data_IF_302116571640
#
_entry.id   IF_302116571640
#
_cell.length_a   1.000
_cell.length_b   1.000
_cell.length_c   1.000
_cell.angle_alpha   90.00
_cell.angle_beta   90.00
_cell.angle_gamma   90.00
#
_symmetry.space_group_name_H-M   'P 1'
#
loop_
_entity.id
_entity.type
_entity.pdbx_description
1 polymer ?
#
# COMPACT_ATOMS: atom_id res chain seq x y z
N UNK A 1 -21.94 21.93 -6.46
CA UNK A 1 -22.22 20.63 -5.45
C UNK A 1 -21.36 21.32 -4.08
N UNK A 2 -22.73 22.43 -2.92
CA UNK A 2 -22.02 22.89 -1.48
C UNK A 2 -20.69 22.10 -1.39
N UNK A 3 -19.49 23.01 -0.96
CA UNK A 3 -18.47 22.22 0.08
C UNK A 3 -18.67 21.46 1.12
N UNK A 4 -19.37 22.30 1.85
CA UNK A 4 -20.34 21.41 3.44
C UNK A 4 -20.51 20.16 2.69
N UNK A 5 -21.20 19.48 2.08
CA UNK A 5 -21.89 18.13 1.95
C UNK A 5 -20.46 17.34 2.21
N UNK A 6 -19.19 18.01 1.33
CA UNK A 6 -18.10 17.24 0.94
C UNK A 6 -17.52 16.90 2.05
N UNK A 7 -17.30 18.22 3.34
CA UNK A 7 -16.73 18.08 4.65
C UNK A 7 -17.21 17.06 5.20
N UNK A 8 -18.78 17.56 5.59
CA UNK A 8 -19.52 16.61 6.43
C UNK A 8 -19.72 14.92 6.12
N UNK A 9 -19.71 14.65 4.78
CA UNK A 9 -20.35 12.83 4.18
C UNK A 9 -18.21 12.86 4.37
N UNK A 10 -17.51 13.26 4.02
CA UNK A 10 -16.19 13.13 3.46
C UNK A 10 -15.34 12.61 4.84
N UNK A 11 -15.29 13.67 5.63
CA UNK A 11 -14.74 13.18 6.80
C UNK A 11 -15.13 11.87 7.44
N UNK A 12 -16.29 11.53 7.85
CA UNK A 12 -16.49 10.47 8.98
C UNK A 12 -16.30 9.68 7.59
N UNK A 13 -16.96 9.22 6.42
CA UNK A 13 -16.37 8.03 5.25
C UNK A 13 -14.66 7.87 5.83
N UNK A 14 -14.00 8.70 5.67
CA UNK A 14 -12.42 8.39 5.61
C UNK A 14 -11.85 8.24 6.62
N UNK A 15 -12.39 8.64 7.62
CA UNK A 15 -11.59 8.23 8.79
C UNK A 15 -12.19 6.90 9.64
N UNK A 16 -13.35 6.32 9.21
CA UNK A 16 -14.16 5.02 9.21
C UNK A 16 -13.15 4.22 8.73
N UNK A 17 -13.10 4.36 7.41
CA UNK A 17 -12.07 3.35 6.61
C UNK A 17 -10.74 3.42 6.83
N UNK A 18 -9.83 4.95 7.17
CA UNK A 18 -8.87 4.75 7.38
C UNK A 18 -8.23 4.31 9.03
N UNK A 19 -9.23 4.02 9.75
CA UNK A 19 -9.26 3.37 11.16
C UNK A 19 -9.23 1.86 10.90
N UNK A 20 -10.31 0.99 10.05
CA UNK A 20 -10.57 -0.22 10.31
C UNK A 20 -9.10 -0.51 9.13
N UNK A 21 -8.99 -0.03 8.24
CA UNK A 21 -7.46 -0.33 7.41
C UNK A 21 -6.20 -0.17 8.07
N UNK A 22 -6.73 0.73 8.86
CA UNK A 22 -5.11 0.73 9.95
C UNK A 22 -4.92 -0.42 10.47
N UNK A 23 -5.81 -0.60 11.42
CA UNK A 23 -6.26 -1.63 12.38
C UNK A 23 -5.62 -3.24 11.47
N UNK A 24 -5.90 -2.81 10.15
CA UNK A 24 -5.54 -3.96 8.70
C UNK A 24 -4.22 -4.35 8.43
N UNK A 25 -3.07 -2.66 8.74
CA UNK A 25 -2.14 -2.40 8.42
C UNK A 25 -2.31 -2.14 7.07
N UNK A 26 -3.20 -2.20 6.06
CA UNK A 26 -3.54 -2.46 4.70
C UNK A 26 -3.62 -0.85 4.31
N UNK A 27 -3.30 -0.15 3.58
CA UNK A 27 -3.00 1.01 3.25
C UNK A 27 -4.83 1.49 2.23
N UNK A 28 -5.22 2.38 2.61
CA UNK A 28 -6.43 2.85 2.26
C UNK A 28 -6.94 3.40 0.68
N UNK A 29 -5.72 3.95 -0.10
CA UNK A 29 -5.31 4.44 -1.28
C UNK A 29 -6.65 4.25 -2.29
N UNK A 30 -6.55 2.99 -2.48
CA UNK A 30 -7.48 2.50 -3.68
C UNK A 30 -9.11 2.76 -3.69
N UNK A 31 -9.39 3.13 -2.28
CA UNK A 31 -10.75 3.54 -1.69
C UNK A 31 -10.95 5.07 -1.48
N UNK A 32 -10.05 5.45 -1.64
CA UNK A 32 -9.95 6.98 -1.55
C UNK A 32 -9.92 8.27 -2.41
N UNK A 33 -9.12 7.18 -3.67
CA UNK A 33 -9.19 7.84 -4.71
C UNK A 33 -9.71 7.92 -5.60
N UNK A 34 -10.97 7.11 -5.69
CA UNK A 34 -12.08 6.58 -6.72
C UNK A 34 -12.98 7.69 -5.64
N UNK A 35 -13.30 7.66 -4.95
CA UNK A 35 -14.11 8.79 -3.45
C UNK A 35 -13.84 9.52 -3.78
N UNK A 36 -12.71 10.52 -3.45
CA UNK A 36 -12.90 11.66 -4.18
C UNK A 36 -12.84 12.32 -5.81
N UNK A 37 -12.76 11.36 -6.26
CA UNK A 37 -13.10 11.73 -7.52
C UNK A 37 -14.56 11.82 -7.84
N UNK A 38 -15.29 11.06 -6.59
CA UNK A 38 -16.76 11.08 -7.42
C UNK A 38 -17.37 12.26 -6.60
N UNK A 39 -16.54 12.83 -5.47
CA UNK A 39 -16.78 13.97 -4.51
C UNK A 39 -16.57 15.22 -5.83
N UNK A 40 -15.97 15.07 -6.76
CA UNK A 40 -15.62 15.81 -7.65
C UNK A 40 -14.48 16.96 -7.55
N UNK A 41 -13.57 16.37 -7.01
CA UNK A 41 -12.13 16.81 -6.82
C UNK A 41 -11.24 15.66 -8.23
N UNK A 42 -10.55 16.86 -8.82
CA UNK A 42 -10.25 16.45 -9.97
C UNK A 42 -9.27 15.22 -9.81
N UNK A 43 -8.54 14.16 -10.78
CA UNK A 43 -8.41 12.87 -10.31
C UNK A 43 -6.73 13.12 -10.14
N UNK A 44 -5.97 14.26 -10.65
CA UNK A 44 -4.62 14.12 -9.85
C UNK A 44 -4.81 14.55 -8.69
N UNK A 45 -5.42 15.48 -8.17
CA UNK A 45 -5.68 16.06 -6.38
C UNK A 45 -5.76 14.85 -5.54
N UNK A 46 -6.97 14.07 -6.23
CA UNK A 46 -7.71 12.69 -5.66
C UNK A 46 -6.82 11.98 -5.14
N UNK A 47 -5.83 11.54 -6.57
CA UNK A 47 -4.45 11.04 -6.00
C UNK A 47 -3.40 11.36 -5.00
N UNK A 48 -3.19 12.33 -5.57
CA UNK A 48 -2.17 12.91 -4.54
C UNK A 48 -2.64 13.21 -2.96
N UNK A 49 -4.11 13.25 -2.89
CA UNK A 49 -4.62 13.14 -1.77
C UNK A 49 -4.40 11.81 -0.75
N UNK A 50 -5.05 10.65 -1.71
CA UNK A 50 -4.90 9.22 -1.73
C UNK A 50 -4.09 8.75 -0.87
N UNK A 51 -3.19 8.92 -1.57
CA UNK A 51 -1.45 8.36 -1.35
C UNK A 51 -0.78 9.38 -0.24
N UNK A 52 -0.88 10.41 0.28
CA UNK A 52 -0.81 11.27 1.52
C UNK A 52 -1.68 10.81 2.49
N UNK A 53 -2.81 10.79 2.72
CA UNK A 53 -3.50 9.98 3.95
C UNK A 53 -2.56 8.27 3.63
N UNK A 54 -2.85 7.51 3.06
CA UNK A 54 -2.10 6.03 2.68
C UNK A 54 -0.63 6.64 3.79
N UNK A 55 0.32 7.25 3.09
CA UNK A 55 1.54 7.80 3.81
C UNK A 55 1.34 7.82 5.41
N UNK A 56 0.37 9.17 5.64
CA UNK A 56 0.19 8.98 6.85
C UNK A 56 -0.41 8.00 7.93
N UNK A 57 -0.84 7.16 7.97
CA UNK A 57 -1.84 6.20 7.65
C UNK A 57 -1.51 5.12 8.36
N UNK A 58 -0.53 4.78 7.22
CA UNK A 58 0.72 3.99 7.02
C UNK A 58 2.12 4.24 8.63
N UNK A 59 2.20 5.60 8.26
CA UNK A 59 3.05 6.03 9.19
C UNK A 59 2.71 5.79 10.82
N UNK A 60 1.62 6.42 10.99
CA UNK A 60 0.85 5.91 12.10
C UNK A 60 0.77 4.43 12.94
N UNK A 61 0.51 3.98 12.00
CA UNK A 61 0.39 2.33 12.61
C UNK A 61 1.91 1.38 12.50
N UNK A 62 2.66 2.02 11.79
CA UNK A 62 3.98 1.76 12.00
C UNK A 62 4.48 1.89 12.99
N UNK A 63 4.50 3.57 13.61
CA UNK A 63 4.38 4.03 15.06
C UNK A 63 3.90 3.03 16.06
N UNK A 64 2.95 2.67 16.05
CA UNK A 64 2.02 1.81 16.90
C UNK A 64 2.39 0.38 16.90
N UNK A 65 3.03 -0.25 15.94
CA UNK A 65 3.21 -1.37 15.99
C UNK A 65 4.64 -1.28 16.49
N UNK A 66 5.44 -0.59 16.18
CA UNK A 66 6.69 -0.94 16.80
C UNK A 66 6.88 -0.95 18.42
N UNK A 67 5.88 0.65 18.75
CA UNK A 67 5.74 0.66 19.92
C UNK A 67 4.94 -0.39 20.37
N UNK A 68 4.46 -1.55 20.27
CA UNK A 68 3.43 -2.51 20.67
C UNK A 68 4.58 -4.08 20.74
N UNK A 69 6.00 -3.61 20.15
CA UNK A 69 7.35 -4.90 19.47
C UNK A 69 6.54 -5.80 18.71
N UNK A 70 5.67 -5.15 18.25
CA UNK A 70 4.98 -6.44 16.86
C UNK A 70 5.73 -6.48 15.23
N UNK A 71 6.57 -5.79 15.55
CA UNK A 71 7.67 -5.79 14.72
C UNK A 71 9.20 -6.26 14.37
N UNK A 72 9.16 -7.38 13.70
CA UNK A 72 10.54 -8.09 13.19
C UNK A 72 11.30 -7.37 12.72
N UNK A 73 12.23 -6.23 13.22
CA UNK A 73 13.26 -5.53 12.56
C UNK A 73 14.45 -6.28 11.70
N UNK A 74 15.00 -7.54 12.06
CA UNK A 74 15.20 -8.01 11.58
C UNK A 74 14.83 -8.40 9.82
N UNK A 75 13.38 -8.72 10.07
CA UNK A 75 12.96 -8.74 8.43
C UNK A 75 12.32 -7.66 8.01
N UNK A 76 12.12 -6.38 8.65
CA UNK A 76 11.40 -5.50 8.23
C UNK A 76 12.60 -4.38 7.63
N UNK A 77 14.12 -4.04 8.52
CA UNK A 77 14.85 -3.33 7.73
C UNK A 77 15.26 -3.82 6.42
N UNK A 78 15.45 -4.69 6.19
CA UNK A 78 15.98 -5.55 4.66
C UNK A 78 14.67 -4.92 3.73
N UNK A 79 13.86 -5.51 4.08
CA UNK A 79 12.36 -5.14 3.26
C UNK A 79 12.25 -4.02 3.26
N UNK A 80 12.40 -3.06 3.62
CA UNK A 80 12.07 -1.36 4.24
C UNK A 80 13.50 -0.89 2.62
N UNK A 81 15.03 -1.50 3.01
CA UNK A 81 15.78 -1.05 2.26
C UNK A 81 15.72 -1.28 0.86
N UNK A 82 15.20 -2.64 0.09
CA UNK A 82 15.19 -3.18 -0.69
C UNK A 82 13.75 -2.67 -1.58
N UNK A 83 12.88 -2.66 -0.45
CA UNK A 83 11.62 -1.41 -1.27
C UNK A 83 11.95 -0.22 -2.00
N UNK A 84 12.32 0.71 -0.71
CA UNK A 84 12.66 1.82 -1.09
C UNK A 84 13.82 2.17 -2.45
N UNK A 85 14.77 1.14 -2.28
CA UNK A 85 16.10 1.08 -3.66
C UNK A 85 15.11 0.82 -4.84
N UNK A 86 14.43 -0.16 -5.27
CA UNK A 86 13.64 -0.53 -6.18
C UNK A 86 12.76 -0.02 -6.27
N UNK A 87 12.03 0.73 -5.25
CA UNK A 87 10.77 1.87 -6.27
C UNK A 87 11.11 2.37 -6.97
N UNK A 88 11.88 3.74 -7.41
CA UNK A 88 12.73 4.19 -8.07
C UNK A 88 12.29 3.59 -9.65
N UNK A 89 13.37 2.77 -9.17
CA UNK A 89 13.38 1.74 -10.44
C UNK A 89 12.13 1.54 -11.29
N UNK A 90 10.97 0.86 -10.41
CA UNK A 90 9.69 0.53 -10.74
C UNK A 90 8.93 1.54 -11.14
N UNK A 91 8.81 3.01 -10.78
CA UNK A 91 7.86 3.82 -11.11
C UNK A 91 9.12 4.91 -12.54
N UNK A 92 10.03 4.72 -12.66
CA UNK A 92 10.55 4.59 -14.18
C UNK A 92 10.30 4.08 -15.24
N UNK A 93 10.23 2.61 -15.09
CA UNK A 93 9.64 1.20 -15.82
C UNK A 93 8.50 1.62 -16.22
N UNK A 94 7.45 2.63 -15.44
CA UNK A 94 5.74 2.76 -15.56
C UNK A 94 6.23 3.85 -16.91
N UNK A 95 7.02 4.72 -17.05
CA UNK A 95 6.96 5.73 -17.65
C UNK A 95 7.57 5.02 -19.18
N UNK A 96 7.84 3.97 -19.33
CA UNK A 96 8.48 3.73 -20.66
C UNK A 96 7.27 2.40 -21.20
N UNK A 97 6.48 2.11 -20.60
CA UNK A 97 5.24 0.93 -20.62
C UNK A 97 4.24 1.65 -20.89
N UNK A 98 3.36 1.06 -21.95
CA UNK A 98 2.06 1.28 -22.46
C UNK A 98 1.35 1.44 -21.26
N UNK A 99 0.34 2.06 -21.52
CA UNK A 99 -0.55 2.32 -20.35
C UNK A 99 -1.62 0.86 -20.35
N UNK A 100 -1.58 0.42 -21.26
CA UNK A 100 -2.71 -0.86 -21.33
C UNK A 100 -2.39 -1.90 -21.28
N UNK A 101 -0.59 -1.99 -20.99
CA UNK A 101 0.24 -3.01 -20.66
C UNK A 101 0.09 -2.87 -18.72
N UNK A 102 -0.44 -1.86 -18.47
CA UNK A 102 0.07 -1.51 -16.93
C UNK A 102 -1.83 -1.26 -16.23
N UNK A 103 -2.52 -0.80 -16.89
CA UNK A 103 -3.75 -1.78 -16.94
C UNK A 103 -4.02 -2.92 -16.63
N UNK A 104 -3.74 -3.90 -17.31
CA UNK A 104 -3.33 -5.66 -17.44
C UNK A 104 -2.75 -6.09 -16.05
N UNK A 105 -1.51 -5.51 -15.87
CA UNK A 105 -0.82 -5.91 -14.42
C UNK A 105 -1.50 -5.51 -13.08
N UNK A 106 -2.29 -4.12 -13.52
CA UNK A 106 -2.66 -3.63 -12.28
C UNK A 106 -4.07 -4.42 -11.91
N UNK A 107 -4.83 -5.41 -12.88
CA UNK A 107 -6.21 -5.90 -12.84
C UNK A 107 -5.20 -7.67 -12.33
N UNK A 108 -4.85 -8.13 -13.18
CA UNK A 108 -3.80 -9.17 -12.42
C UNK A 108 -3.47 -9.07 -11.12
N UNK A 109 -2.96 -8.25 -11.09
CA UNK A 109 -2.19 -8.17 -9.49
C UNK A 109 -3.26 -7.66 -8.70
N UNK A 110 -4.42 -7.06 -8.72
CA UNK A 110 -5.37 -7.29 -7.73
C UNK A 110 -6.48 -8.47 -8.26
N UNK A 111 -6.63 -9.62 -8.91
CA UNK A 111 -7.09 -10.61 -8.99
C UNK A 111 -6.54 -11.41 -7.72
N UNK A 112 -4.93 -11.42 -8.56
CA UNK A 112 -4.05 -12.48 -7.39
C UNK A 112 -4.29 -11.98 -5.85
N UNK A 113 -3.87 -10.69 -5.24
CA UNK A 113 -4.38 -10.37 -4.03
C UNK A 113 -5.33 -10.59 -3.53
N UNK A 114 -6.41 -10.12 -4.24
CA UNK A 114 -7.98 -10.51 -3.93
C UNK A 114 -7.97 -12.07 -3.38
N UNK A 115 -7.57 -12.79 -4.67
CA UNK A 115 -7.64 -14.46 -3.85
C UNK A 115 -6.61 -14.46 -3.40
N UNK A 116 -6.02 -14.03 -2.88
CA UNK A 116 -4.80 -14.62 -1.53
C UNK A 116 -5.89 -14.19 -0.40
N UNK A 117 -6.00 -12.92 -0.27
CA UNK A 117 -7.14 -12.50 0.84
C UNK A 117 -8.42 -13.30 1.23
N UNK A 118 -8.68 -14.08 0.32
CA UNK A 118 -9.62 -14.58 0.64
C UNK A 118 -9.76 -16.30 0.62
N UNK A 119 -8.49 -16.88 0.15
CA UNK A 119 -7.99 -18.24 0.21
C UNK A 119 -7.25 -18.48 1.11
N UNK A 120 -5.97 -17.73 1.07
CA UNK A 120 -4.79 -17.82 1.86
C UNK A 120 -5.25 -17.88 3.73
N UNK A 121 -5.42 -19.19 3.99
CA UNK A 121 -5.04 -19.08 5.49
C UNK A 121 -3.95 -19.06 6.18
N UNK A 122 -3.55 -18.39 6.83
CA UNK A 122 -2.24 -18.02 7.66
C UNK A 122 -1.42 -18.83 7.86
N UNK A 123 -0.24 -19.86 7.45
CA UNK A 123 0.66 -21.15 8.04
C UNK A 123 1.39 -20.08 9.10
N UNK A 124 1.45 -20.86 9.95
CA UNK A 124 2.54 -20.75 11.13
C UNK A 124 3.70 -21.00 10.31
N UNK A 125 4.96 -20.11 9.77
CA UNK A 125 5.94 -20.15 9.28
C UNK A 125 6.86 -20.37 10.83
N UNK A 126 7.90 -21.57 10.59
CA UNK A 126 9.04 -21.72 11.41
C UNK A 126 9.59 -20.39 11.32
N UNK A 127 10.25 -19.55 12.66
CA UNK A 127 10.90 -18.72 12.53
C UNK A 127 12.45 -18.76 12.07
N UNK A 128 12.34 -18.90 10.70
CA UNK A 128 13.96 -18.74 10.63
C UNK A 128 14.83 -17.59 10.94
N UNK A 129 15.63 -18.50 11.12
CA UNK A 129 16.90 -17.35 11.57
C UNK A 129 18.59 -17.23 10.82
N UNK A 130 18.96 -16.07 10.57
CA UNK A 130 20.34 -15.84 10.31
C UNK A 130 19.90 -15.30 8.67
N UNK A 131 21.08 -15.39 7.99
CA UNK A 131 21.28 -14.94 6.81
C UNK A 131 19.94 -15.43 5.67
N UNK A 132 19.32 -16.10 5.54
CA UNK A 132 18.02 -16.99 4.87
C UNK A 132 16.87 -15.88 5.22
N UNK A 133 16.99 -15.51 6.49
CA UNK A 133 15.38 -14.14 7.10
C UNK A 133 16.06 -12.99 5.81
N UNK A 134 17.34 -12.91 6.10
CA UNK A 134 17.48 -11.66 5.06
C UNK A 134 17.37 -11.45 3.91
N UNK A 135 17.84 -12.12 3.42
CA UNK A 135 17.81 -12.71 1.34
C UNK A 135 16.24 -12.74 0.99
N UNK A 136 15.67 -13.33 1.97
CA UNK A 136 14.13 -13.69 1.95
C UNK A 136 13.46 -12.02 1.79
N UNK A 137 13.85 -11.52 2.78
CA UNK A 137 12.90 -10.41 3.30
C UNK A 137 13.46 -9.30 2.31
N UNK A 138 14.77 -9.07 2.00
CA UNK A 138 15.32 -8.39 1.30
C UNK A 138 14.74 -8.61 -0.88
N UNK A 139 14.29 -10.32 -0.77
CA UNK A 139 14.09 -10.56 -2.10
C UNK A 139 12.18 -10.15 -2.45
N UNK A 140 11.67 -10.22 -1.12
CA UNK A 140 9.76 -10.01 -1.02
C UNK A 140 10.01 -8.19 -0.96
N UNK A 141 10.74 -7.91 -0.19
CA UNK A 141 10.89 -6.20 -0.15
C UNK A 141 10.79 -5.54 -2.00
N UNK A 142 12.27 -6.08 -2.42
CA UNK A 142 12.42 -5.81 -3.70
C UNK A 142 11.33 -5.84 -4.62
N UNK A 143 11.19 -7.51 -4.71
CA UNK A 143 9.60 -7.14 -5.40
C UNK A 143 8.44 -6.29 -5.19
N UNK A 144 7.72 -6.35 -4.04
CA UNK A 144 7.30 -5.54 -3.24
C UNK A 144 7.34 -3.85 -3.61
N UNK A 145 8.49 -3.00 -3.52
CA UNK A 145 8.99 -1.68 -4.31
C UNK A 145 8.97 -1.82 -5.13
N UNK A 146 9.45 -2.56 -6.31
CA UNK A 146 9.37 -2.61 -7.81
C UNK A 146 7.66 -3.19 -8.55
N UNK A 147 7.45 -3.76 -8.02
CA UNK A 147 5.87 -3.66 -8.15
C UNK A 147 4.84 -2.32 -7.77
N UNK A 148 5.12 -2.49 -6.59
CA UNK A 148 4.42 -0.76 -5.87
C UNK A 148 4.79 -0.06 -6.39
N UNK A 149 6.11 0.09 -6.85
CA UNK A 149 6.97 1.51 -7.74
C UNK A 149 6.27 1.86 -9.58
N UNK A 150 6.19 0.11 -9.35
CA UNK A 150 5.54 0.18 -11.59
C UNK A 150 3.88 0.87 -10.83
N UNK A 151 3.05 0.37 -10.32
CA UNK A 151 1.80 0.33 -10.18
C UNK A 151 1.20 1.51 -9.67
N UNK A 152 1.99 2.34 -8.98
CA UNK A 152 2.07 3.96 -8.22
C UNK A 152 1.11 4.04 -7.07
#
# INVERSE_FOLDING_TARGET
>A
MSGLLLYVVGVPVVLLFSAVLSMAGLGAAFIFVPFFYWLGVPLAESAALGLLLNFVSLAFASVTYVRSRLVDFRAAVPIAIAAVGLSPLGARATQVTDKNLLLWLFTAFLVFAGSMMLFYKPRPRPVQRGAAVVGLSTGVGGVAGFLGGLLG
#
